data_IF_205246572778
#
_entry.id   IF_205246572778
#
_cell.length_a   1.000
_cell.length_b   1.000
_cell.length_c   1.000
_cell.angle_alpha   90.00
_cell.angle_beta   90.00
_cell.angle_gamma   90.00
#
_symmetry.space_group_name_H-M   'P 1'
#
loop_
_entity.id
_entity.type
_entity.pdbx_description
1 polymer ?
#
# COMPACT_ATOMS: atom_id res chain seq x y z
N UNK A 1 2.84 -34.78 -34.21
CA UNK A 1 2.11 -33.80 -33.91
C UNK A 1 2.24 -34.27 -31.89
N UNK A 2 2.96 -33.20 -31.59
CA UNK A 2 3.24 -33.21 -30.04
C UNK A 2 2.19 -31.78 -29.37
N UNK A 3 2.04 -32.25 -28.01
CA UNK A 3 0.97 -31.72 -27.75
C UNK A 3 1.32 -29.63 -27.62
N UNK A 4 0.78 -28.73 -28.32
CA UNK A 4 1.34 -27.58 -28.09
C UNK A 4 0.92 -27.11 -26.45
N UNK A 5 2.45 -26.30 -25.68
CA UNK A 5 2.38 -26.03 -24.61
C UNK A 5 1.38 -24.74 -24.44
N UNK A 6 0.54 -24.83 -24.35
CA UNK A 6 -0.72 -23.55 -23.88
C UNK A 6 -0.83 -23.69 -22.08
N UNK A 7 0.47 -22.30 -22.00
CA UNK A 7 0.11 -21.70 -20.98
C UNK A 7 0.90 -20.26 -20.93
N UNK A 8 0.98 -19.92 -21.66
CA UNK A 8 1.50 -18.36 -21.38
C UNK A 8 0.40 -17.37 -21.75
N UNK A 9 0.24 -17.26 -19.97
CA UNK A 9 -0.47 -16.56 -19.40
C UNK A 9 -0.24 -15.33 -19.32
N UNK A 10 -0.85 -14.41 -20.57
CA UNK A 10 -0.24 -13.33 -20.57
C UNK A 10 -0.92 -12.26 -19.59
N UNK A 11 0.47 -12.23 -18.78
CA UNK A 11 0.01 -11.05 -17.40
C UNK A 11 -0.57 -9.70 -18.19
N UNK A 12 -2.01 -9.59 -17.73
CA UNK A 12 -2.09 -7.96 -18.35
C UNK A 12 -2.17 -6.83 -16.69
N UNK A 13 -1.32 -5.91 -17.42
CA UNK A 13 -1.14 -4.84 -16.14
C UNK A 13 -2.11 -3.57 -16.36
N UNK A 14 -2.77 -3.84 -15.31
CA UNK A 14 -3.79 -2.65 -15.73
C UNK A 14 -3.69 -1.70 -14.30
N UNK A 15 -3.67 -0.17 -14.70
CA UNK A 15 -3.35 0.91 -14.73
C UNK A 15 -4.62 2.00 -14.60
N UNK A 16 -5.21 2.04 -13.16
CA UNK A 16 -6.37 3.23 -13.48
C UNK A 16 -5.84 4.57 -11.98
N UNK A 17 -6.34 5.20 -12.56
CA UNK A 17 -6.39 6.46 -11.73
C UNK A 17 -6.78 5.99 -10.36
N UNK A 18 -6.57 6.95 -9.18
CA UNK A 18 -7.24 7.00 -8.04
C UNK A 18 -8.39 6.89 -7.92
N UNK A 19 -9.04 8.08 -8.67
CA UNK A 19 -10.68 8.51 -8.69
C UNK A 19 -11.28 7.19 -9.23
N UNK A 20 -10.89 6.48 -10.83
CA UNK A 20 -11.23 5.23 -11.37
C UNK A 20 -11.25 4.24 -10.56
N UNK A 21 -10.30 3.49 -9.74
CA UNK A 21 -9.86 2.95 -8.79
C UNK A 21 -10.83 2.63 -7.63
N UNK A 22 -11.67 4.11 -7.15
CA UNK A 22 -12.73 3.96 -6.51
C UNK A 22 -13.90 3.92 -7.01
N UNK A 23 -14.00 4.55 -7.73
CA UNK A 23 -15.62 5.29 -8.19
C UNK A 23 -15.96 4.19 -9.54
N UNK A 24 -15.42 3.87 -10.04
CA UNK A 24 -15.13 2.88 -11.16
C UNK A 24 -15.84 1.60 -11.20
N UNK A 25 -17.29 1.11 -11.58
CA UNK A 25 -17.75 -0.18 -11.36
C UNK A 25 -16.66 -1.36 -12.31
N UNK A 26 -15.99 -0.91 -13.41
CA UNK A 26 -14.77 -1.60 -13.34
C UNK A 26 -13.66 -1.94 -13.21
N UNK A 27 -13.32 -0.79 -11.75
CA UNK A 27 -12.54 -1.48 -11.07
C UNK A 27 -12.96 -2.77 -9.82
N UNK A 28 -14.23 -2.70 -9.53
CA UNK A 28 -15.14 -3.29 -8.36
C UNK A 28 -14.29 -4.88 -8.41
N UNK A 29 -13.73 -5.61 -9.46
CA UNK A 29 -13.35 -6.73 -9.31
C UNK A 29 -11.85 -6.52 -8.79
N UNK A 30 -10.82 -5.88 -9.16
CA UNK A 30 -9.98 -5.50 -8.88
C UNK A 30 -9.85 -5.09 -7.66
N UNK A 31 -10.50 -4.47 -6.92
CA UNK A 31 -10.44 -3.69 -5.69
C UNK A 31 -11.01 -4.79 -4.81
N UNK A 32 -12.08 -5.97 -5.11
CA UNK A 32 -12.34 -7.21 -5.30
C UNK A 32 -10.88 -8.09 -4.78
N UNK A 33 -10.43 -8.35 -5.27
CA UNK A 33 -9.07 -9.00 -5.83
C UNK A 33 -7.79 -8.51 -4.59
N UNK A 34 -8.03 -7.07 -4.35
CA UNK A 34 -7.29 -6.50 -3.65
C UNK A 34 -7.35 -6.82 -1.88
N UNK A 35 -8.50 -6.38 -1.52
CA UNK A 35 -9.26 -6.18 -0.16
C UNK A 35 -10.27 -7.41 -0.24
N UNK A 36 -10.70 -8.37 -0.82
CA UNK A 36 -11.61 -9.97 -0.58
C UNK A 36 -10.53 -11.01 -1.05
N UNK A 37 -10.20 -12.49 -0.46
CA UNK A 37 -11.43 -12.85 0.37
C UNK A 37 -10.62 -13.61 1.42
N UNK A 38 -10.60 -13.14 2.86
CA UNK A 38 -10.36 -14.39 3.80
C UNK A 38 -11.92 -14.96 4.20
N UNK A 39 -12.57 -15.19 3.33
CA UNK A 39 -13.58 -16.49 3.31
C UNK A 39 -13.57 -17.35 2.15
N UNK A 40 -13.02 -17.44 1.20
CA UNK A 40 -12.51 -18.08 0.46
C UNK A 40 -11.35 -18.69 0.84
N UNK A 41 -11.14 -19.82 1.23
CA UNK A 41 -9.74 -20.24 1.18
C UNK A 41 -9.40 -20.13 -0.56
N UNK A 42 -8.52 -19.61 -0.46
CA UNK A 42 -8.06 -19.92 -1.46
C UNK A 42 -6.82 -21.11 -1.24
N UNK A 43 -6.85 -21.82 -2.53
CA UNK A 43 -5.81 -22.60 -2.48
C UNK A 43 -4.38 -21.98 -2.18
N UNK A 44 -3.96 -22.86 -0.91
CA UNK A 44 -2.71 -21.95 -0.39
C UNK A 44 -1.61 -21.75 -1.41
N UNK A 45 -1.37 -20.84 -2.08
CA UNK A 45 -0.48 -20.37 -3.57
C UNK A 45 0.31 -20.56 -2.62
N UNK A 46 1.26 -21.04 -1.44
CA UNK A 46 2.51 -20.72 -1.57
C UNK A 46 2.86 -19.43 -0.81
N UNK A 47 2.15 -18.41 -0.29
CA UNK A 47 2.37 -16.80 -0.23
C UNK A 47 2.81 -17.17 1.51
N UNK A 48 3.47 -16.75 1.53
CA UNK A 48 4.04 -16.30 3.05
C UNK A 48 2.92 -14.62 3.53
N UNK A 49 2.53 -13.91 2.89
CA UNK A 49 2.74 -12.55 3.02
C UNK A 49 1.40 -12.14 2.39
N UNK A 50 -0.22 -12.17 2.91
CA UNK A 50 -1.03 -11.33 2.26
C UNK A 50 -0.98 -9.92 2.45
N UNK A 51 -1.58 -9.22 1.52
CA UNK A 51 -1.90 -7.75 1.19
C UNK A 51 -3.26 -7.73 2.27
N UNK A 52 -3.04 -7.18 2.88
CA UNK A 52 -4.02 -6.42 4.31
C UNK A 52 -4.80 -5.42 4.25
N UNK A 53 -4.06 -4.15 3.73
CA UNK A 53 -4.38 -3.06 3.48
C UNK A 53 -3.68 -2.57 2.33
N UNK A 54 -4.55 -1.67 1.43
CA UNK A 54 -4.02 -0.75 0.41
C UNK A 54 -4.42 0.42 0.57
N UNK A 55 -4.07 1.74 1.06
CA UNK A 55 -5.25 2.66 1.17
C UNK A 55 -4.06 4.13 0.56
N UNK A 56 -4.96 4.86 -0.47
CA UNK A 56 -3.97 5.97 -1.15
C UNK A 56 -4.38 7.05 -0.31
N UNK A 57 -3.49 7.94 0.60
CA UNK A 57 -4.36 9.33 1.22
C UNK A 57 -3.70 10.43 0.35
N UNK A 58 -4.75 11.52 0.34
CA UNK A 58 -4.33 12.79 -0.18
C UNK A 58 -3.35 13.99 0.44
N UNK A 59 -2.12 14.19 -0.43
CA UNK A 59 -1.19 14.87 0.18
C UNK A 59 -1.17 15.95 -0.30
N UNK A 60 0.02 16.87 -0.23
CA UNK A 60 -0.07 18.37 -0.40
C UNK A 60 0.88 18.14 -1.76
N UNK A 61 0.86 18.65 -2.83
CA UNK A 61 1.54 18.10 -3.92
C UNK A 61 1.07 18.85 -5.04
N UNK A 62 1.08 18.06 -5.90
CA UNK A 62 0.17 18.35 -6.50
C UNK A 62 -1.57 17.65 -7.08
N UNK A 63 -2.48 18.08 -7.82
CA UNK A 63 -3.36 17.90 -8.06
C UNK A 63 -3.58 15.93 -8.42
N UNK A 64 -4.35 15.58 -7.51
CA UNK A 64 -4.34 13.79 -7.44
C UNK A 64 -2.81 13.42 -7.10
N UNK A 65 -2.43 14.29 -6.07
CA UNK A 65 -1.04 13.53 -5.26
C UNK A 65 -1.57 12.73 -4.32
N UNK A 66 -0.62 11.17 -3.88
CA UNK A 66 -1.30 10.60 -3.02
C UNK A 66 0.05 10.05 -2.42
N UNK A 67 0.08 9.84 -1.19
CA UNK A 67 0.99 8.64 -0.22
C UNK A 67 -0.02 7.47 -0.25
N UNK A 68 0.55 6.47 0.14
CA UNK A 68 0.40 5.43 0.12
C UNK A 68 0.76 4.69 1.12
N UNK A 69 -0.57 3.86 1.91
CA UNK A 69 -0.44 2.87 3.22
C UNK A 69 -0.40 1.43 2.67
N UNK A 70 0.59 0.61 2.80
CA UNK A 70 0.60 -1.05 2.72
C UNK A 70 0.19 -1.71 4.09
N UNK A 71 -0.49 -2.47 4.41
CA UNK A 71 -0.42 -3.44 5.38
C UNK A 71 -0.49 -4.88 4.84
N UNK A 72 0.40 -5.88 5.23
CA UNK A 72 0.98 -6.94 5.23
C UNK A 72 0.81 -7.97 5.95
N UNK A 73 -0.32 -8.89 6.25
CA UNK A 73 -0.22 -10.31 7.47
C UNK A 73 0.55 -11.09 6.90
N UNK A 74 0.90 -11.60 7.74
CA UNK A 74 2.16 -13.04 7.69
C UNK A 74 1.25 -14.47 8.74
N UNK A 75 1.63 -15.39 7.39
CA UNK A 75 0.55 -16.34 7.76
C UNK A 75 1.92 -17.20 8.98
N UNK A 76 1.62 -17.71 10.17
CA UNK A 76 2.61 -18.10 11.18
C UNK A 76 3.02 -19.64 10.34
N UNK A 77 4.33 -19.70 10.30
CA UNK A 77 4.91 -20.83 9.60
C UNK A 77 5.37 -22.53 10.45
N UNK A 78 4.51 -22.12 11.15
CA UNK A 78 4.45 -22.76 12.22
C UNK A 78 2.76 -23.73 12.83
N UNK A 79 2.65 -25.00 12.80
CA UNK A 79 1.46 -25.59 12.82
C UNK A 79 0.94 -24.93 14.70
N UNK A 80 0.56 -24.36 15.04
CA UNK A 80 -0.29 -23.67 16.13
C UNK A 80 -1.14 -24.50 16.68
N UNK A 81 -1.03 -25.45 17.57
CA UNK A 81 -1.79 -26.35 17.89
C UNK A 81 -2.79 -26.36 18.93
N UNK A 82 -3.48 -24.90 18.31
CA UNK A 82 -4.70 -24.01 18.28
C UNK A 82 -5.76 -24.50 17.27
N UNK A 83 -6.39 -24.50 16.90
CA UNK A 83 -7.63 -24.67 15.83
C UNK A 83 -7.96 -23.70 15.81
N UNK A 84 -7.32 -22.73 14.31
CA UNK A 84 -7.29 -21.52 13.69
C UNK A 84 -6.35 -21.11 13.63
N UNK A 85 -5.82 -20.67 11.87
CA UNK A 85 -4.99 -20.00 11.35
C UNK A 85 -4.50 -18.54 12.04
N UNK A 86 -3.23 -18.92 12.36
CA UNK A 86 -2.88 -17.26 13.33
C UNK A 86 -2.54 -16.43 12.07
N UNK A 87 -2.47 -15.68 12.25
CA UNK A 87 -1.39 -14.56 11.51
C UNK A 87 -0.55 -13.50 12.51
N UNK A 88 0.32 -13.54 12.54
CA UNK A 88 1.61 -12.16 13.27
C UNK A 88 0.83 -10.81 13.18
N UNK A 89 1.25 -10.00 13.85
CA UNK A 89 0.57 -8.73 14.23
C UNK A 89 0.98 -8.30 12.24
N UNK A 90 0.27 -7.61 12.10
CA UNK A 90 0.07 -7.42 10.44
C UNK A 90 1.34 -5.72 10.64
N UNK A 91 2.39 -5.70 9.24
CA UNK A 91 3.27 -4.51 9.03
C UNK A 91 2.83 -3.88 8.21
N UNK A 92 2.85 -2.83 8.50
CA UNK A 92 2.06 -1.48 7.84
C UNK A 92 3.29 -0.26 7.23
N UNK A 93 3.12 -0.13 6.03
CA UNK A 93 4.74 0.35 5.32
C UNK A 93 3.38 1.33 5.11
N UNK A 94 3.80 2.63 5.39
CA UNK A 94 3.69 4.23 4.95
C UNK A 94 4.57 4.81 3.85
N UNK A 95 4.24 5.03 2.43
CA UNK A 95 5.36 5.67 1.35
C UNK A 95 4.75 6.99 1.30
N UNK A 96 5.41 8.35 1.23
CA UNK A 96 4.50 9.44 1.69
C UNK A 96 4.43 10.30 0.10
N UNK A 97 5.06 9.69 -1.20
CA UNK A 97 5.21 10.23 -2.18
C UNK A 97 5.58 11.48 -2.06
N UNK A 98 5.76 12.45 -3.37
CA UNK A 98 5.65 13.83 -2.87
C UNK A 98 4.71 14.71 -2.16
N UNK A 99 5.35 15.31 -0.87
CA UNK A 99 4.35 15.90 -0.59
C UNK A 99 5.33 17.07 0.69
N UNK A 100 4.17 18.15 1.21
CA UNK A 100 4.45 18.98 2.02
C UNK A 100 4.37 18.02 3.22
N UNK A 101 4.93 18.55 4.32
CA UNK A 101 4.58 17.45 5.64
C UNK A 101 3.15 17.71 5.81
N UNK A 102 2.50 16.36 5.84
CA UNK A 102 1.15 15.83 5.50
C UNK A 102 0.76 15.63 6.66
N UNK A 103 -0.51 16.38 7.43
CA UNK A 103 -1.57 15.95 8.14
C UNK A 103 -2.39 14.40 7.94
N UNK A 104 -2.55 14.83 6.69
CA UNK A 104 -3.49 13.76 6.34
C UNK A 104 -2.45 12.23 6.63
N UNK A 105 -1.44 12.01 6.33
CA UNK A 105 -0.52 10.98 6.48
C UNK A 105 -0.71 10.68 7.76
N UNK A 106 -0.20 11.44 8.70
CA UNK A 106 -0.21 11.48 10.16
C UNK A 106 -1.75 11.20 10.73
N UNK A 107 -2.48 11.30 10.39
CA UNK A 107 -3.95 10.41 10.34
C UNK A 107 -4.36 9.41 10.05
N UNK A 108 -3.90 9.21 8.83
CA UNK A 108 -4.24 7.59 8.23
C UNK A 108 -3.33 6.79 8.83
N UNK A 109 -1.68 7.10 9.41
CA UNK A 109 -1.47 6.06 10.03
C UNK A 109 -1.60 6.27 11.49
N UNK A 110 -1.85 7.01 12.14
CA UNK A 110 -2.16 6.97 13.57
C UNK A 110 -3.72 6.11 13.75
N UNK A 111 -4.30 6.12 12.95
CA UNK A 111 -5.77 4.91 12.76
C UNK A 111 -5.49 4.04 12.56
N UNK A 112 -4.51 3.19 12.05
CA UNK A 112 -4.20 2.16 11.99
C UNK A 112 -3.93 0.73 13.24
N UNK A 113 -4.33 -0.46 13.39
CA UNK A 113 -4.37 -0.91 14.34
C UNK A 113 -3.45 -1.37 15.00
N UNK A 114 -2.43 -0.59 14.34
CA UNK A 114 -1.20 -1.30 14.85
C UNK A 114 -0.52 -0.25 14.26
N UNK A 115 1.27 0.25 15.35
CA UNK A 115 2.11 1.37 14.49
C UNK A 115 2.33 0.97 12.91
N UNK A 116 2.80 2.05 12.50
CA UNK A 116 3.86 1.83 10.72
C UNK A 116 5.02 1.18 11.70
N UNK A 117 5.43 0.06 10.54
CA UNK A 117 6.83 -1.19 10.82
C UNK A 117 7.75 -0.18 10.02
N UNK A 118 7.41 0.79 8.75
CA UNK A 118 8.00 1.33 8.12
C UNK A 118 7.48 2.79 7.43
N UNK A 119 8.21 3.71 7.80
CA UNK A 119 7.92 5.61 6.91
C UNK A 119 9.25 5.43 6.22
N UNK A 120 8.57 5.45 4.64
CA UNK A 120 9.25 5.88 3.76
C UNK A 120 9.12 7.44 3.43
N UNK A 121 9.72 8.75 3.64
CA UNK A 121 9.15 9.52 3.52
C UNK A 121 10.40 10.48 2.50
N UNK A 122 9.88 11.15 1.81
CA UNK A 122 10.74 12.19 0.92
C UNK A 122 10.48 13.41 1.68
N UNK A 123 12.19 13.78 0.86
CA UNK A 123 13.08 14.86 2.01
C UNK A 123 14.27 15.48 0.46
N UNK A 124 13.37 15.81 -0.23
CA UNK A 124 13.70 16.49 -1.55
C UNK A 124 14.42 17.96 -1.38
N UNK A 125 14.51 18.60 -0.15
CA UNK A 125 15.46 19.96 -0.09
C UNK A 125 16.35 19.67 1.45
N UNK A 126 17.28 19.99 1.45
CA UNK A 126 18.01 20.35 2.83
C UNK A 126 16.90 21.19 3.11
N UNK A 127 17.65 21.64 4.72
CA UNK A 127 16.67 22.83 5.73
C UNK A 127 17.49 24.16 5.14
N UNK A 128 18.35 24.44 4.65
CA UNK A 128 18.76 25.68 3.86
C UNK A 128 17.86 26.50 2.80
N UNK A 129 17.17 25.24 2.32
CA UNK A 129 16.55 25.57 1.08
C UNK A 129 14.67 25.46 1.30
N UNK A 130 14.47 25.63 2.90
CA UNK A 130 13.37 25.43 2.93
C UNK A 130 12.21 26.61 2.35
N UNK A 131 12.56 27.67 1.69
CA UNK A 131 11.50 28.59 0.78
C UNK A 131 11.53 27.64 -0.44
N UNK A 132 12.41 27.36 -0.87
CA UNK A 132 11.90 26.37 -2.46
C UNK A 132 11.25 25.27 -2.19
N UNK A 133 11.43 24.55 -0.51
CA UNK A 133 10.28 22.93 -0.78
C UNK A 133 8.69 23.95 -0.44
N UNK A 134 8.64 24.69 0.56
CA UNK A 134 7.29 25.52 0.07
C UNK A 134 6.79 25.98 -0.84
N UNK A 135 8.14 26.16 -1.92
CA UNK A 135 7.30 26.52 -3.23
C UNK A 135 6.80 25.57 -4.24
N UNK A 136 7.58 24.74 -4.42
CA UNK A 136 7.70 23.66 -4.50
C UNK A 136 6.74 22.34 -4.00
N UNK A 137 6.32 22.40 -2.93
CA UNK A 137 5.53 21.70 -2.60
C UNK A 137 6.06 20.54 -1.84
N UNK A 138 7.21 20.34 -1.37
CA UNK A 138 8.34 18.98 -0.91
C UNK A 138 8.76 19.52 0.54
N UNK A 139 9.40 18.19 1.22
CA UNK A 139 9.96 18.51 2.49
C UNK A 139 10.64 18.74 2.18
N UNK A 140 12.01 19.37 3.63
CA UNK A 140 13.13 19.51 3.96
C UNK A 140 13.53 18.27 4.34
N UNK A 141 14.73 18.47 4.82
CA UNK A 141 15.31 17.01 6.03
C UNK A 141 14.47 16.84 7.03
N UNK A 142 14.99 18.01 7.75
CA UNK A 142 14.25 18.05 9.50
C UNK A 142 12.30 18.22 9.28
N UNK A 143 12.22 18.36 8.44
CA UNK A 143 10.33 18.05 8.48
C UNK A 143 10.00 17.00 7.84
N UNK A 144 10.96 16.22 7.63
CA UNK A 144 10.71 14.61 7.27
C UNK A 144 11.12 13.54 8.43
N UNK A 145 11.89 14.43 9.19
CA UNK A 145 12.36 13.28 10.41
C UNK A 145 11.30 14.11 11.76
#
# INVERSE_FOLDING_TARGET
DGPCSANDAHRMFYAVRHRDFECSPFAEPVRRMIFTDGRHSTPDDGSMYRLSLLRNVQVEHCVEAYGVVIGFERKCPLPSSKMGQHYEPPIYVCFSGDTRPSQNLVAACSNLPGPVSLLIHEATFDDDRANDAIKKRHSTVSEAL
#
